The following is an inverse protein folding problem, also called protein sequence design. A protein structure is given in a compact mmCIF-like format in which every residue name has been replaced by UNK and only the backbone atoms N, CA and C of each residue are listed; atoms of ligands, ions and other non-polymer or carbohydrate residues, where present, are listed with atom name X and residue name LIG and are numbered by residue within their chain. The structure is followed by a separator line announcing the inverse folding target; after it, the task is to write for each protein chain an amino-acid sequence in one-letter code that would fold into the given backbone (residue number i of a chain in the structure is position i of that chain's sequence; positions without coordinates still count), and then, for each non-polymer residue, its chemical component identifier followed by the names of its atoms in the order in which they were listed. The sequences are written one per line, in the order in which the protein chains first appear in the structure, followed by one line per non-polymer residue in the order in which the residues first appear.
data_IF_888034168655
#
_entry.id   IF_888034168655
#
_cell.length_a   1.000
_cell.length_b   1.000
_cell.length_c   1.000
_cell.angle_alpha   90.00
_cell.angle_beta   90.00
_cell.angle_gamma   90.00
#
_symmetry.space_group_name_H-M   'P 1'
#
loop_
_entity.id
_entity.type
_entity.pdbx_description
1 polymer ?
#
# COMPACT_ATOMS: atom_id res chain seq x y z
N UNK A 1 -17.19 -0.71 7.17
CA UNK A 1 -17.56 -1.11 5.84
C UNK A 1 -18.64 -2.35 6.20
N UNK A 2 -19.67 -1.86 6.06
CA UNK A 2 -21.20 -2.69 6.19
C UNK A 2 -21.05 -3.80 5.16
N UNK A 3 -22.28 -4.70 5.47
CA UNK A 3 -22.32 -5.87 5.07
C UNK A 3 -23.36 -5.46 3.21
N UNK A 4 -23.77 -4.53 3.58
CA UNK A 4 -25.07 -3.71 2.50
C UNK A 4 -23.84 -3.39 1.09
N UNK A 5 -23.05 -2.59 1.65
CA UNK A 5 -22.10 -2.46 0.70
C UNK A 5 -20.92 -3.42 -0.02
N UNK A 6 -21.09 -4.36 0.88
CA UNK A 6 -20.46 -5.26 -0.20
C UNK A 6 -21.00 -6.43 -0.77
N UNK A 7 -22.38 -6.31 -0.69
CA UNK A 7 -23.08 -6.80 -1.58
C UNK A 7 -23.37 -6.23 -3.03
N UNK A 8 -23.57 -4.88 -2.37
CA UNK A 8 -23.21 -3.59 -3.74
C UNK A 8 -22.45 -3.99 -4.81
N UNK A 9 -21.18 -4.08 -4.26
CA UNK A 9 -20.15 -4.25 -5.13
C UNK A 9 -19.85 -5.64 -5.27
N UNK A 10 -19.98 -6.63 -4.86
CA UNK A 10 -20.12 -7.68 -5.48
C UNK A 10 -21.19 -8.11 -6.28
N UNK A 11 -22.64 -7.65 -6.61
CA UNK A 11 -23.19 -7.24 -7.50
C UNK A 11 -22.72 -6.78 -9.06
N UNK A 12 -22.17 -5.43 -8.64
CA UNK A 12 -21.66 -4.88 -9.74
C UNK A 12 -20.30 -5.93 -10.36
N UNK A 13 -19.49 -6.36 -9.83
CA UNK A 13 -18.73 -7.12 -10.62
C UNK A 13 -19.36 -8.46 -11.17
N UNK A 14 -19.99 -8.99 -10.51
CA UNK A 14 -20.84 -10.21 -11.48
C UNK A 14 -21.42 -9.78 -12.69
N UNK A 15 -22.28 -8.07 -12.62
CA UNK A 15 -22.44 -8.02 -13.36
C UNK A 15 -21.65 -7.44 -15.21
N UNK A 16 -20.29 -7.45 -14.76
CA UNK A 16 -18.72 -7.63 -15.22
C UNK A 16 -18.51 -8.84 -16.06
N UNK A 17 -19.38 -10.02 -15.45
CA UNK A 17 -18.98 -11.20 -15.64
C UNK A 17 -17.98 -11.85 -15.09
N UNK A 18 -17.58 -11.66 -14.33
CA UNK A 18 -16.63 -11.98 -13.28
C UNK A 18 -17.32 -13.16 -12.11
N UNK A 19 -16.69 -14.05 -11.69
CA UNK A 19 -17.23 -15.37 -10.65
C UNK A 19 -16.42 -14.82 -9.20
N UNK A 20 -17.49 -14.20 -7.84
CA UNK A 20 -16.73 -13.74 -6.97
C UNK A 20 -16.70 -15.17 -6.42
N UNK A 21 -15.41 -14.87 -5.91
CA UNK A 21 -15.61 -16.63 -4.32
C UNK A 21 -14.96 -15.69 -3.15
N UNK A 22 -15.93 -15.46 -2.69
CA UNK A 22 -15.80 -15.43 -0.87
C UNK A 22 -15.58 -16.42 0.07
N UNK A 23 -14.40 -15.56 1.12
CA UNK A 23 -14.42 -16.78 1.93
C UNK A 23 -13.64 -17.67 1.42
N UNK A 24 -12.82 -18.12 0.61
CA UNK A 24 -11.88 -18.50 0.03
C UNK A 24 -10.61 -18.55 0.38
N UNK A 25 -9.73 -19.14 1.30
CA UNK A 25 -8.33 -19.05 1.50
C UNK A 25 -7.82 -20.15 0.76
N UNK A 26 -6.57 -19.64 -0.19
CA UNK A 26 -5.88 -20.33 -0.87
C UNK A 26 -4.94 -20.79 -0.20
N UNK A 27 -4.53 -22.32 -0.55
CA UNK A 27 -3.84 -23.54 0.16
C UNK A 27 -2.30 -23.18 -0.26
N UNK A 28 -2.48 -23.66 -1.86
CA UNK A 28 -1.39 -23.69 -2.62
C UNK A 28 -1.54 -23.74 -4.19
N UNK A 29 -1.31 -23.24 -5.03
CA UNK A 29 -1.29 -23.37 -6.32
C UNK A 29 -0.50 -24.94 -7.09
N UNK A 30 -1.44 -25.77 -7.85
CA UNK A 30 -0.62 -27.00 -8.78
C UNK A 30 -0.74 -26.96 -9.52
N UNK A 31 0.81 -27.77 -9.95
CA UNK A 31 1.31 -27.37 -11.11
C UNK A 31 1.02 -28.91 -11.81
N UNK A 32 1.17 -28.97 -13.32
CA UNK A 32 1.21 -30.22 -13.81
C UNK A 32 2.52 -30.90 -14.12
N UNK A 33 2.79 -32.01 -14.79
CA UNK A 33 3.91 -32.98 -15.11
C UNK A 33 4.88 -32.19 -15.84
N UNK A 34 4.67 -31.11 -16.43
CA UNK A 34 5.71 -29.91 -17.09
C UNK A 34 5.68 -28.38 -16.68
N UNK A 35 5.14 -28.73 -15.19
CA UNK A 35 5.18 -27.45 -14.78
C UNK A 35 4.17 -26.05 -14.78
N UNK A 36 3.70 -26.39 -15.40
CA UNK A 36 2.26 -25.57 -15.63
C UNK A 36 1.32 -25.12 -14.60
N UNK A 37 0.78 -24.42 -14.30
CA UNK A 37 -0.25 -23.43 -13.14
C UNK A 37 -1.33 -24.00 -13.96
N UNK A 38 -2.15 -24.98 -13.21
CA UNK A 38 -3.35 -26.04 -13.64
C UNK A 38 -4.55 -25.78 -12.49
N UNK A 39 -4.22 -25.84 -11.39
CA UNK A 39 -5.46 -25.56 -10.42
C UNK A 39 -4.76 -24.71 -8.85
N UNK A 40 -6.06 -24.32 -8.32
CA UNK A 40 -5.95 -23.40 -6.96
C UNK A 40 -6.35 -24.42 -5.77
N UNK A 41 -5.88 -24.92 -4.91
CA UNK A 41 -6.37 -25.25 -3.88
C UNK A 41 -6.82 -24.77 -2.47
N UNK A 42 -8.13 -25.14 -2.22
CA UNK A 42 -8.87 -23.46 -0.97
C UNK A 42 -8.36 -24.65 0.29
N UNK A 43 -8.61 -23.47 1.22
CA UNK A 43 -8.44 -24.17 2.50
C UNK A 43 -9.17 -25.09 3.12
N UNK A 44 -10.42 -24.89 2.34
CA UNK A 44 -11.74 -25.36 2.52
C UNK A 44 -11.95 -27.05 1.83
N UNK A 45 -10.63 -27.44 1.56
CA UNK A 45 -10.66 -28.26 0.46
C UNK A 45 -11.43 -28.49 -0.87
N UNK A 46 -12.00 -27.34 -1.43
CA UNK A 46 -12.17 -27.08 -2.43
C UNK A 46 -11.46 -27.26 -3.37
N UNK A 47 -11.38 -26.85 -4.87
CA UNK A 47 -10.21 -26.61 -5.79
C UNK A 47 -11.05 -25.75 -7.23
N UNK A 48 -9.92 -25.39 -8.04
CA UNK A 48 -10.69 -24.15 -8.97
C UNK A 48 -9.49 -24.82 -9.84
N UNK A 49 -9.88 -24.99 -10.72
CA UNK A 49 -9.18 -25.26 -12.29
C UNK A 49 -8.90 -23.75 -12.99
N UNK A 50 -7.20 -23.62 -13.26
CA UNK A 50 -6.93 -21.87 -13.87
C UNK A 50 -5.75 -22.41 -14.30
N UNK A 51 -5.61 -21.52 -15.57
CA UNK A 51 -4.51 -21.50 -16.01
C UNK A 51 -3.07 -20.55 -15.50
N UNK A 52 -3.63 -19.02 -15.10
CA UNK A 52 -3.39 -18.08 -14.54
C UNK A 52 -3.22 -17.74 -13.39
N UNK A 53 -2.64 -17.33 -12.57
CA UNK A 53 -2.45 -16.38 -11.32
C UNK A 53 -2.26 -15.41 -10.99
N UNK A 54 -2.95 -14.18 -10.96
CA UNK A 54 -2.88 -12.71 -10.27
C UNK A 54 -2.70 -12.77 -9.00
N UNK A 55 -1.49 -12.43 -8.45
CA UNK A 55 -1.81 -11.91 -6.82
C UNK A 55 -1.90 -10.58 -7.06
N UNK A 56 -3.13 -10.06 -6.33
CA UNK A 56 -3.53 -8.72 -5.69
C UNK A 56 -3.60 -8.81 -3.99
N UNK A 57 -2.62 -9.31 -3.99
CA UNK A 57 -2.84 -8.74 -2.10
C UNK A 57 -2.37 -7.78 -1.12
N UNK A 58 -2.19 -6.87 -1.98
CA UNK A 58 -1.40 -5.55 -0.91
C UNK A 58 -0.32 -5.64 -1.47
N UNK A 59 0.74 -4.52 -0.98
CA UNK A 59 1.98 -4.27 -1.27
C UNK A 59 2.92 -4.13 0.22
N UNK A 60 3.78 -4.29 0.53
CA UNK A 60 4.97 -4.35 1.69
C UNK A 60 6.11 -3.30 1.59
N UNK A 61 6.56 -2.56 2.53
CA UNK A 61 7.38 -1.47 2.39
C UNK A 61 8.58 -2.21 1.56
N UNK A 62 9.60 -1.61 0.83
CA UNK A 62 10.34 -2.12 0.18
C UNK A 62 11.71 -1.20 1.34
N UNK A 63 12.23 -1.91 2.43
CA UNK A 63 12.95 -1.39 3.48
C UNK A 63 14.34 -1.84 3.59
N UNK A 64 14.53 -3.05 2.85
CA UNK A 64 16.29 -3.42 3.01
C UNK A 64 17.32 -2.90 2.87
N UNK A 65 17.15 -1.94 2.07
CA UNK A 65 18.89 -0.94 1.96
C UNK A 65 18.48 0.32 3.47
N UNK A 66 17.21 0.24 3.85
CA UNK A 66 17.21 1.34 5.11
C UNK A 66 17.18 -0.01 6.41
N UNK A 67 17.12 -0.97 6.06
CA UNK A 67 17.70 -2.23 7.39
C UNK A 67 18.86 -2.04 7.05
N UNK A 68 19.51 -2.69 5.94
CA UNK A 68 21.19 -2.56 6.24
C UNK A 68 21.76 -1.46 6.48
N UNK A 69 21.41 0.03 5.90
CA UNK A 69 21.73 1.21 6.53
C UNK A 69 21.58 1.38 8.06
N UNK A 70 20.77 0.63 8.85
CA UNK A 70 20.66 0.69 10.15
C UNK A 70 19.76 1.87 10.48
N UNK A 71 18.60 2.06 9.76
CA UNK A 71 17.77 2.94 9.92
C UNK A 71 16.59 2.61 10.65
N UNK A 72 15.71 3.39 11.56
CA UNK A 72 14.67 2.83 12.25
C UNK A 72 13.69 2.64 10.90
N UNK A 73 13.27 1.17 11.75
CA UNK A 73 12.18 0.83 10.62
C UNK A 73 11.33 0.41 11.68
N UNK A 74 9.76 0.37 10.71
CA UNK A 74 8.40 0.14 11.81
C UNK A 74 8.63 -1.34 12.09
N UNK A 75 7.74 -1.72 12.66
CA UNK A 75 7.22 -2.72 13.79
C UNK A 75 6.74 -4.12 12.35
N UNK A 76 6.25 -3.48 11.00
CA UNK A 76 5.92 -4.24 10.10
C UNK A 76 6.45 -3.99 8.95
N UNK A 77 7.69 -3.28 9.29
CA UNK A 77 8.92 -2.92 7.94
C UNK A 77 8.40 -1.27 7.42
N UNK A 78 8.96 -0.75 6.76
CA UNK A 78 8.90 0.96 5.90
C UNK A 78 9.79 1.30 7.00
N UNK A 79 10.24 2.45 5.99
CA UNK A 79 11.47 3.59 7.02
C UNK A 79 10.40 4.87 8.01
N UNK A 80 10.80 4.79 9.10
CA UNK A 80 10.34 5.44 10.02
C UNK A 80 10.62 6.92 9.95
N UNK A 81 9.39 7.57 9.77
CA UNK A 81 10.24 9.28 9.25
C UNK A 81 9.38 10.21 9.89
N UNK A 82 9.85 10.78 9.84
CA UNK A 82 8.59 12.47 10.95
C UNK A 82 8.38 12.85 9.91
N UNK A 83 7.28 14.13 10.28
CA UNK A 83 6.66 15.23 9.76
C UNK A 83 7.26 16.08 8.38
N UNK A 84 8.82 16.24 8.61
CA UNK A 84 9.38 16.81 6.85
C UNK A 84 9.71 15.70 6.70
N UNK A 85 9.48 14.15 6.57
CA UNK A 85 9.79 13.14 6.05
C UNK A 85 11.47 12.80 6.01
N UNK A 86 12.42 13.43 7.36
CA UNK A 86 13.10 12.66 7.73
C UNK A 86 13.46 11.48 8.31
N UNK A 87 14.35 10.42 8.36
CA UNK A 87 14.48 9.26 8.57
C UNK A 87 15.20 9.54 10.25
N UNK A 88 16.00 8.12 10.63
CA UNK A 88 16.50 8.53 12.22
C UNK A 88 18.14 9.16 11.63
N UNK A 89 18.43 9.12 9.98
CA UNK A 89 19.23 10.15 9.88
C UNK A 89 19.09 11.28 9.34
N UNK A 90 19.31 12.27 9.78
CA UNK A 90 18.84 13.68 9.38
C UNK A 90 19.12 13.70 8.11
N UNK A 91 20.33 13.27 7.38
CA UNK A 91 20.66 13.40 5.91
C UNK A 91 19.64 12.32 4.85
N UNK A 92 18.84 11.49 5.47
CA UNK A 92 18.54 10.49 4.49
C UNK A 92 16.66 10.65 4.93
N UNK A 93 16.23 10.95 3.95
CA UNK A 93 14.64 11.18 3.78
C UNK A 93 14.05 9.66 2.98
N UNK A 94 12.78 9.65 3.61
CA UNK A 94 11.69 8.59 2.81
C UNK A 94 10.44 9.08 2.89
N UNK A 95 10.04 8.52 1.06
CA UNK A 95 9.13 9.05 0.68
C UNK A 95 7.91 7.74 0.31
N UNK A 96 6.53 7.86 0.39
CA UNK A 96 5.53 7.41 -0.74
C UNK A 96 5.69 5.94 0.29
N UNK A 97 5.18 4.48 -0.50
CA UNK A 97 5.07 3.54 -0.02
C UNK A 97 6.07 2.43 0.99
N UNK A 98 7.44 3.31 0.80
CA UNK A 98 8.40 2.70 1.33
C UNK A 98 8.56 3.16 2.95
N UNK A 99 7.89 4.54 3.09
CA UNK A 99 8.26 5.32 4.52
C UNK A 99 6.63 5.33 5.47
N UNK A 100 7.25 4.80 6.95
CA UNK A 100 5.99 4.94 8.18
C UNK A 100 5.78 5.76 8.67
N UNK A 101 4.43 6.91 8.29
CA UNK A 101 4.10 8.12 8.91
C UNK A 101 3.30 8.15 9.95
N UNK A 102 3.36 8.85 11.00
CA UNK A 102 2.34 9.22 12.20
C UNK A 102 1.22 9.71 11.41
N UNK A 103 0.54 9.05 11.83
CA UNK A 103 -1.31 9.70 11.84
C UNK A 103 -2.27 10.15 12.84
N UNK A 104 -2.44 10.92 13.53
CA UNK A 104 -3.49 10.92 14.21
C UNK A 104 -4.88 9.86 14.83
N UNK A 105 -5.23 9.30 14.08
CA UNK A 105 -6.30 8.34 13.49
C UNK A 105 -6.04 6.91 13.71
N UNK A 106 -4.67 6.34 12.96
CA UNK A 106 -4.52 5.43 12.73
C UNK A 106 -3.38 4.62 13.19
N UNK A 107 -2.31 5.89 14.15
CA UNK A 107 -1.21 5.30 14.69
C UNK A 107 0.19 5.46 13.47
N UNK A 108 1.16 4.88 13.57
CA UNK A 108 2.05 4.73 12.67
C UNK A 108 1.55 3.81 11.46
N UNK A 109 1.55 4.17 10.31
CA UNK A 109 1.26 3.80 8.67
C UNK A 109 1.76 4.16 7.66
N UNK A 110 1.92 3.29 6.45
CA UNK A 110 1.68 3.32 5.01
C UNK A 110 0.69 3.38 4.44
N UNK A 111 0.64 4.72 3.55
CA UNK A 111 -0.45 4.67 3.06
C UNK A 111 -1.03 4.75 1.70
N UNK A 112 0.13 4.07 1.07
CA UNK A 112 -0.65 3.33 -0.02
C UNK A 112 -1.43 4.13 -1.31
N UNK A 113 -1.11 4.93 -1.17
CA UNK A 113 -2.14 5.80 -2.28
C UNK A 113 -1.27 6.53 -2.24
N UNK A 114 -1.20 7.13 -3.77
CA UNK A 114 -0.21 8.04 -4.63
C UNK A 114 -0.12 9.18 -4.53
N UNK A 115 -1.85 9.79 -4.17
CA UNK A 115 -1.49 11.95 -3.79
C UNK A 115 -0.37 11.78 -2.30
N UNK A 116 -0.66 10.69 -1.28
CA UNK A 116 0.44 11.27 -0.28
C UNK A 116 1.77 11.18 -0.95
N UNK A 117 2.36 10.15 -1.84
CA UNK A 117 3.40 10.29 -1.99
C UNK A 117 4.23 11.91 -3.18
N UNK A 118 2.99 12.20 -3.53
CA UNK A 118 3.64 13.56 -4.40
C UNK A 118 3.58 14.73 -3.40
N UNK A 119 2.65 15.03 -1.87
CA UNK A 119 2.91 15.47 -1.19
C UNK A 119 4.11 15.15 -0.56
N UNK A 120 5.05 14.40 -0.05
CA UNK A 120 5.63 13.82 0.50
C UNK A 120 7.47 14.39 0.01
N UNK A 121 6.75 14.03 -1.54
CA UNK A 121 7.94 14.46 -2.36
C UNK A 121 8.10 16.01 -2.39
N UNK A 122 7.38 17.36 -2.54
CA UNK A 122 6.80 18.72 -2.34
C UNK A 122 7.61 18.51 -1.35
N UNK A 123 7.14 18.29 0.39
CA UNK A 123 7.98 18.46 1.28
C UNK A 123 9.29 18.06 1.38
N UNK A 124 9.69 17.21 1.03
CA UNK A 124 11.40 16.89 0.97
C UNK A 124 11.66 17.97 -0.04
N UNK A 125 11.22 18.14 -1.55
CA UNK A 125 12.28 18.83 -2.21
C UNK A 125 11.86 20.23 -1.70
N UNK A 126 11.37 21.32 -1.31
CA UNK A 126 11.45 22.80 -0.61
C UNK A 126 12.21 22.30 0.42
N UNK A 127 12.24 21.81 1.93
CA UNK A 127 13.04 21.38 2.41
C UNK A 127 14.50 21.67 2.07
N UNK A 128 14.72 20.58 0.95
CA UNK A 128 16.35 20.04 0.32
C UNK A 128 16.68 22.04 -0.30
N UNK A 129 16.21 22.39 -0.51
CA UNK A 129 16.02 23.79 -1.18
C UNK A 129 16.15 25.02 -0.65
N UNK A 130 15.99 24.87 0.88
CA UNK A 130 16.08 25.84 1.70
C UNK A 130 17.43 26.65 1.70
N UNK A 131 17.58 27.87 1.69
CA UNK A 131 18.86 28.20 1.79
C UNK A 131 19.28 28.96 3.06
N UNK A 132 20.19 29.42 3.36
CA UNK A 132 20.89 29.46 5.09
C UNK A 132 19.79 30.68 5.18
N UNK A 133 19.41 31.45 4.58
CA UNK A 133 18.75 33.11 5.11
C UNK A 133 17.23 32.55 5.02
N UNK A 134 16.60 31.18 5.08
CA UNK A 134 14.77 30.47 5.32
C UNK A 134 15.37 29.57 6.55
N UNK A 135 16.28 29.34 7.13
CA UNK A 135 16.40 28.69 8.30
C UNK A 135 15.94 29.68 9.37
N UNK A 136 15.22 30.35 9.69
CA UNK A 136 14.59 31.38 10.71
C UNK A 136 12.75 31.18 10.24
N UNK A 137 12.50 30.24 9.46
CA UNK A 137 11.01 30.07 8.85
C UNK A 137 11.48 28.58 9.44
N UNK A 138 10.10 27.84 9.25
CA UNK A 138 10.10 26.40 10.48
C UNK A 138 10.12 25.93 8.74
N UNK A 139 10.30 24.40 9.00
CA UNK A 139 10.29 23.73 7.97
C UNK A 139 9.06 22.93 7.33
N UNK A 140 9.07 22.80 6.08
CA UNK A 140 7.38 22.42 5.35
C UNK A 140 7.24 20.91 6.19
N UNK A 141 6.20 20.58 6.14
CA UNK A 141 5.46 19.52 6.88
C UNK A 141 4.80 18.56 5.95
N UNK A 142 4.81 17.74 6.13
CA UNK A 142 3.78 16.89 5.71
C UNK A 142 2.63 16.29 7.15
N UNK A 143 1.56 17.17 7.04
CA UNK A 143 0.35 16.39 8.31
C UNK A 143 -0.25 15.08 7.80
N UNK A 144 -1.38 15.08 7.13
CA UNK A 144 -1.89 14.29 7.28
C UNK A 144 -2.52 14.13 5.57
N UNK A 145 -3.05 12.61 5.05
CA UNK A 145 -3.31 12.85 3.61
C UNK A 145 -4.88 12.52 3.70
N UNK A 146 -5.79 13.13 3.01
CA UNK A 146 -7.35 12.27 3.19
C UNK A 146 -6.88 10.59 2.53
N UNK A 147 -7.80 10.08 3.51
CA UNK A 147 -7.84 9.08 3.28
C UNK A 147 -8.96 8.21 2.54
N UNK A 148 -9.57 9.29 2.16
CA UNK A 148 -11.31 8.94 1.09
C UNK A 148 -10.62 8.31 -0.06
N UNK A 149 -11.14 6.94 -0.55
CA UNK A 149 -10.93 6.47 -1.35
C UNK A 149 -11.94 6.09 -2.37
N UNK A 150 -12.06 6.73 -3.83
CA UNK A 150 -13.03 5.97 -4.76
C UNK A 150 -12.48 4.84 -5.07
N UNK A 151 -13.85 4.26 -5.52
CA UNK A 151 -13.56 2.82 -6.36
C UNK A 151 -13.78 3.45 -7.92
N UNK A 152 -12.52 3.28 -8.44
CA UNK A 152 -12.59 3.41 -9.78
C UNK A 152 -12.63 1.56 -10.85
N UNK A 153 -13.72 1.53 -11.00
CA UNK A 153 -14.06 0.35 -11.72
C UNK A 153 -14.80 0.71 -13.25
N UNK A 154 -14.08 -0.06 -14.57
CA UNK A 154 -14.28 0.33 -16.19
C UNK A 154 -16.12 -0.06 -16.11
N UNK A 155 -17.30 1.07 -16.29
CA UNK A 155 -18.32 0.37 -16.47
C UNK A 155 -18.95 0.68 -15.09
N UNK A 156 -18.33 1.04 -14.00
CA UNK A 156 -19.43 1.29 -12.85
C UNK A 156 -18.65 2.93 -11.91
N UNK A 157 -19.90 3.67 -12.17
CA UNK A 157 -19.75 5.25 -11.21
C UNK A 157 -20.51 4.66 -9.98
N UNK A 158 -19.49 4.89 -9.23
CA UNK A 158 -19.37 4.15 -7.48
C UNK A 158 -19.05 5.59 -7.13
#
# INVERSE_FOLDING_TARGET
IDGDGNDILVGKIEELGLEVHLNKGLKEARFDAQGALAALQFSDDTALEVDMLIVSCGIAPRDELARDAGLELGARGGVVVDETCASSDPRVFAIGECCVHKHSLYGSMVYGLVAPGYSMAEVVAKNLLRGAEEEETPPEVFEEADMSTKLKLMGVDV
#
